data_IF_591509047157
#
_entry.id   IF_591509047157
#
_cell.length_a   1.000
_cell.length_b   1.000
_cell.length_c   1.000
_cell.angle_alpha   90.00
_cell.angle_beta   90.00
_cell.angle_gamma   90.00
#
_symmetry.space_group_name_H-M   'P 1'
#
loop_
_entity.id
_entity.type
_entity.pdbx_description
1 polymer ?
#
# COMPACT_ATOMS: atom_id res chain seq x y z
N UNK A 1 -10.90 36.26 -13.08
CA UNK A 1 -11.44 35.43 -11.97
C UNK A 1 -10.64 34.38 -11.29
N UNK A 2 -9.57 34.26 -10.65
CA UNK A 2 -8.32 33.83 -10.64
C UNK A 2 -8.51 33.13 -9.34
N UNK A 3 -8.55 31.53 -9.77
CA UNK A 3 -9.05 30.02 -9.30
C UNK A 3 -7.88 30.01 -8.07
N UNK A 4 -7.79 30.66 -7.12
CA UNK A 4 -6.86 30.08 -6.38
C UNK A 4 -6.87 28.16 -6.33
N UNK A 5 -6.58 27.46 -7.08
CA UNK A 5 -5.92 25.82 -7.32
C UNK A 5 -5.09 25.64 -5.30
N UNK A 6 -5.92 24.96 -4.63
CA UNK A 6 -5.45 24.80 -3.39
C UNK A 6 -3.69 23.78 -4.09
N UNK A 7 -2.51 24.06 -3.61
CA UNK A 7 -1.33 23.68 -3.56
C UNK A 7 -1.57 22.07 -2.70
N UNK A 8 -1.91 21.23 -3.59
CA UNK A 8 -1.77 19.73 -3.30
C UNK A 8 -0.22 19.85 -3.07
N UNK A 9 0.53 19.09 -1.86
CA UNK A 9 2.10 19.56 -1.55
C UNK A 9 2.00 17.39 -0.95
N UNK A 10 1.63 16.43 -1.73
CA UNK A 10 1.55 15.14 -1.37
C UNK A 10 3.43 15.07 -1.23
N UNK A 11 3.07 14.38 -0.05
CA UNK A 11 5.08 14.04 0.24
C UNK A 11 5.40 12.79 -0.79
N UNK A 12 6.62 13.18 -1.42
CA UNK A 12 7.28 12.40 -2.14
C UNK A 12 7.41 10.95 -1.44
N UNK A 13 7.12 10.01 -2.12
CA UNK A 13 7.25 8.02 -1.45
C UNK A 13 8.76 8.47 -0.99
N UNK A 14 8.98 6.96 0.04
CA UNK A 14 10.35 7.02 0.33
C UNK A 14 11.04 6.07 -0.75
N UNK A 15 12.55 5.88 -0.48
CA UNK A 15 12.71 5.36 -1.55
C UNK A 15 12.10 3.77 -0.95
N UNK A 16 12.70 2.75 -1.59
CA UNK A 16 12.07 1.36 -1.62
C UNK A 16 13.38 0.51 -2.35
N UNK A 17 13.70 0.18 -0.78
CA UNK A 17 15.09 -1.12 -1.47
C UNK A 17 14.66 -2.75 -1.70
N UNK A 18 13.62 -3.16 -1.34
CA UNK A 18 13.15 -4.30 -1.81
C UNK A 18 12.84 -4.56 -0.08
N UNK A 19 13.08 -3.95 0.92
CA UNK A 19 12.94 -4.52 2.40
C UNK A 19 10.76 -4.57 2.69
N UNK A 20 10.20 -5.72 2.50
CA UNK A 20 9.36 -6.37 2.54
C UNK A 20 8.03 -6.06 2.98
N UNK A 21 8.52 -5.64 4.44
CA UNK A 21 8.36 -5.40 5.45
C UNK A 21 7.60 -3.48 5.73
N UNK A 22 8.51 -2.76 4.24
CA UNK A 22 7.87 -1.06 4.15
C UNK A 22 7.34 -1.29 2.76
N UNK A 23 6.94 -2.55 2.14
CA UNK A 23 6.13 -2.49 1.21
C UNK A 23 5.26 -2.19 0.88
N UNK A 24 3.89 -2.22 1.88
CA UNK A 24 2.44 -1.57 1.71
C UNK A 24 3.10 -0.15 2.32
N UNK A 25 3.88 0.37 3.24
CA UNK A 25 3.71 1.70 3.45
C UNK A 25 4.30 1.96 2.19
N UNK A 26 5.13 1.52 1.07
CA UNK A 26 6.04 2.21 0.03
C UNK A 26 4.51 2.60 -1.11
N UNK A 27 3.98 1.27 -1.03
CA UNK A 27 2.70 1.27 -2.42
C UNK A 27 1.50 2.55 -1.83
N UNK A 28 1.47 2.69 -1.03
CA UNK A 28 0.09 3.33 -0.21
C UNK A 28 1.21 5.13 -0.34
N UNK A 29 2.13 5.26 0.06
CA UNK A 29 3.19 6.60 -0.28
C UNK A 29 2.67 6.52 -1.61
N UNK A 30 2.86 5.98 -2.64
CA UNK A 30 2.64 6.16 -4.15
C UNK A 30 1.60 6.61 -4.35
N UNK A 31 0.87 5.49 -4.63
CA UNK A 31 -1.05 5.59 -4.57
C UNK A 31 -1.50 7.36 -4.10
N UNK A 32 -1.17 7.47 -2.98
CA UNK A 32 -1.57 8.89 -2.47
C UNK A 32 -0.85 9.87 -3.15
N UNK A 33 0.22 9.96 -3.84
CA UNK A 33 0.98 10.65 -4.41
C UNK A 33 0.17 10.78 -5.67
N UNK A 34 0.13 9.85 -6.63
CA UNK A 34 -0.16 10.13 -8.00
C UNK A 34 -1.96 9.87 -7.93
N UNK A 35 -2.92 9.52 -6.75
CA UNK A 35 -4.12 9.80 -6.44
C UNK A 35 -4.31 11.72 -6.21
N UNK A 36 -2.86 12.21 -5.46
CA UNK A 36 -2.94 13.97 -5.44
C UNK A 36 -2.84 15.12 -6.71
N UNK A 37 -1.95 14.23 -7.69
CA UNK A 37 -1.97 15.02 -8.73
C UNK A 37 -2.22 13.93 -10.20
N UNK A 38 -3.49 13.73 -9.83
CA UNK A 38 -4.30 12.26 -10.83
C UNK A 38 -4.30 13.10 -12.38
N UNK A 39 -4.14 14.27 -12.25
CA UNK A 39 -4.51 15.12 -13.84
C UNK A 39 -2.83 14.47 -14.61
N UNK A 40 -1.89 14.50 -13.82
CA UNK A 40 -0.16 14.62 -14.28
C UNK A 40 0.10 12.76 -14.84
N UNK A 41 -0.89 12.12 -13.89
CA UNK A 41 -0.95 10.96 -13.86
C UNK A 41 -1.83 10.03 -14.42
N UNK A 42 -2.12 11.05 -16.06
CA UNK A 42 -3.39 10.26 -16.75
C UNK A 42 -3.13 9.20 -17.29
N UNK A 43 -1.71 8.47 -17.78
CA UNK A 43 -1.32 7.15 -18.42
C UNK A 43 -0.60 6.19 -17.54
N UNK A 44 -1.03 5.03 -17.94
CA UNK A 44 -0.33 3.92 -16.85
C UNK A 44 1.35 4.08 -16.72
N UNK A 45 1.99 3.85 -17.98
CA UNK A 45 3.24 4.63 -18.39
C UNK A 45 3.75 5.64 -17.22
N UNK A 46 3.22 6.72 -17.23
CA UNK A 46 3.57 7.83 -15.96
C UNK A 46 3.36 7.42 -14.63
N UNK A 47 2.28 6.35 -14.79
CA UNK A 47 1.90 5.96 -12.98
C UNK A 47 3.56 4.68 -12.85
N UNK A 48 3.44 4.20 -13.76
CA UNK A 48 4.57 2.98 -13.96
C UNK A 48 5.92 3.84 -13.67
N UNK A 49 6.40 4.34 -14.35
CA UNK A 49 7.79 5.59 -14.29
C UNK A 49 8.04 6.05 -13.16
N UNK A 50 7.01 6.20 -12.55
CA UNK A 50 7.15 7.15 -11.16
C UNK A 50 7.32 5.98 -10.06
N UNK A 51 6.80 5.13 -9.97
CA UNK A 51 6.82 4.11 -8.82
C UNK A 51 8.81 3.54 -8.73
N UNK A 52 8.70 3.48 -10.52
CA UNK A 52 9.30 2.47 -10.77
C UNK A 52 11.21 3.30 -10.29
N UNK A 53 10.71 4.84 -10.56
CA UNK A 53 11.95 5.71 -10.31
C UNK A 53 11.95 5.70 -8.79
N UNK A 54 11.39 5.72 -7.89
CA UNK A 54 11.73 5.19 -6.12
C UNK A 54 12.12 4.02 -5.89
N UNK A 55 12.17 3.15 -6.71
CA UNK A 55 12.86 1.61 -6.58
C UNK A 55 14.08 1.35 -6.54
N UNK A 56 15.14 2.47 -5.31
CA UNK A 56 16.17 2.28 -4.95
C UNK A 56 16.44 2.87 -3.40
N UNK A 57 17.76 2.46 -3.48
CA UNK A 57 18.19 2.71 -1.79
C UNK A 57 18.52 4.17 -2.15
N UNK A 58 18.73 5.16 -0.94
CA UNK A 58 18.89 6.54 -0.27
C UNK A 58 20.07 6.64 -1.48
N UNK A 59 21.55 5.91 -1.17
CA UNK A 59 22.69 5.97 -1.73
C UNK A 59 22.60 5.61 -2.95
N UNK A 60 21.67 5.10 -3.91
CA UNK A 60 21.67 5.28 -5.55
C UNK A 60 22.33 3.76 -5.59
N UNK A 61 23.02 2.99 -4.71
CA UNK A 61 23.64 1.67 -4.79
C UNK A 61 22.48 0.59 -4.80
N UNK A 62 23.04 -0.69 -5.83
CA UNK A 62 22.14 -1.59 -6.22
C UNK A 62 21.65 -2.27 -5.03
N UNK A 63 20.24 -2.60 -5.07
CA UNK A 63 19.72 -3.11 -4.07
C UNK A 63 18.29 -3.97 -4.73
N UNK A 64 18.07 -5.13 -3.55
CA UNK A 64 17.15 -5.75 -4.76
C UNK A 64 15.57 -4.94 -5.77
N UNK A 65 15.32 -3.59 -4.91
CA UNK A 65 14.15 -3.42 -5.93
C UNK A 65 14.63 -2.64 -7.14
N UNK A 66 15.90 -1.79 -6.96
CA UNK A 66 16.58 -1.45 -8.18
C UNK A 66 16.74 -2.47 -9.32
N UNK A 67 17.48 -4.05 -8.93
CA UNK A 67 17.55 -4.89 -9.54
C UNK A 67 16.56 -5.02 -10.53
N UNK A 68 15.49 -5.59 -9.50
CA UNK A 68 13.72 -5.92 -10.18
C UNK A 68 13.52 -4.83 -11.35
N UNK A 69 13.55 -3.97 -10.92
CA UNK A 69 13.36 -2.32 -12.03
C UNK A 69 13.33 -2.78 -12.79
N UNK A 70 15.14 -2.70 -12.90
CA UNK A 70 15.94 -3.09 -14.52
C UNK A 70 15.76 -4.27 -15.22
N UNK A 71 15.15 -5.28 -14.90
CA UNK A 71 14.73 -6.44 -15.42
C UNK A 71 13.70 -6.25 -15.72
N UNK A 72 12.42 -5.62 -15.08
CA UNK A 72 10.46 -5.61 -15.25
C UNK A 72 10.95 -4.10 -16.51
N UNK A 73 11.77 -3.69 -16.14
CA UNK A 73 11.98 -2.23 -18.01
C UNK A 73 12.29 -3.48 -18.93
N UNK A 74 13.41 -3.64 -19.32
CA UNK A 74 14.05 -4.62 -20.03
C UNK A 74 12.84 -5.39 -20.86
N UNK A 75 11.76 -5.86 -20.11
CA UNK A 75 11.35 -6.70 -20.37
C UNK A 75 9.67 -6.01 -21.23
N UNK A 76 9.18 -5.43 -20.33
CA UNK A 76 7.75 -4.48 -20.33
C UNK A 76 8.47 -2.89 -21.43
N UNK A 77 9.52 -1.67 -21.55
CA UNK A 77 9.89 -1.05 -22.13
C UNK A 77 10.45 -1.45 -23.74
N UNK A 78 10.44 -0.88 -25.06
CA UNK A 78 10.74 -0.73 -26.28
C UNK A 78 11.84 0.26 -26.12
N UNK A 79 12.76 0.21 -25.46
CA UNK A 79 14.47 1.01 -25.15
C UNK A 79 13.38 2.70 -24.84
N UNK A 80 13.60 3.68 -25.69
CA UNK A 80 12.87 4.94 -25.49
C UNK A 80 11.72 5.00 -26.50
N UNK A 81 10.82 3.84 -26.85
CA UNK A 81 9.89 4.49 -27.28
C UNK A 81 8.95 3.83 -26.44
N UNK A 82 8.90 3.28 -25.06
CA UNK A 82 7.83 3.45 -24.31
C UNK A 82 7.50 2.62 -23.82
N UNK A 83 6.90 2.58 -23.02
CA UNK A 83 5.60 0.91 -22.42
C UNK A 83 5.30 0.03 -23.70
N UNK A 84 5.48 -0.86 -23.43
CA UNK A 84 4.78 -1.97 -24.51
C UNK A 84 3.15 -2.37 -24.14
N UNK A 85 2.51 -2.28 -25.60
CA UNK A 85 1.00 -2.37 -25.37
C UNK A 85 0.61 -3.46 -24.34
N UNK A 86 -0.44 -3.00 -24.03
CA UNK A 86 -0.96 -4.02 -23.36
C UNK A 86 -0.53 -3.91 -21.56
N UNK A 87 0.42 -3.81 -21.43
CA UNK A 87 0.82 -3.58 -19.45
C UNK A 87 -0.15 -2.17 -19.29
N UNK A 88 -0.55 -2.27 -18.23
CA UNK A 88 -1.52 -1.59 -17.21
C UNK A 88 -0.63 -1.23 -15.93
N UNK A 89 -0.93 -0.43 -14.95
CA UNK A 89 -0.75 0.53 -13.25
C UNK A 89 -0.78 -0.97 -12.74
N UNK A 90 -2.12 -1.58 -13.01
CA UNK A 90 -2.58 -2.50 -12.24
C UNK A 90 -1.51 -3.68 -11.94
N UNK A 91 -1.85 -4.65 -13.87
CA UNK A 91 -0.53 -5.55 -14.03
C UNK A 91 0.54 -4.87 -13.27
N UNK A 92 1.46 -4.44 -13.63
CA UNK A 92 2.61 -3.59 -12.67
C UNK A 92 2.21 -4.31 -11.34
N UNK A 93 1.38 -3.13 -10.51
CA UNK A 93 1.11 -3.54 -9.13
C UNK A 93 1.17 -5.19 -8.50
N UNK A 94 0.10 -5.60 -9.07
CA UNK A 94 0.51 -7.09 -8.94
C UNK A 94 1.67 -7.89 -9.34
N UNK A 95 2.47 -7.45 -10.23
CA UNK A 95 3.91 -8.08 -10.04
C UNK A 95 4.73 -7.53 -9.12
N UNK A 96 4.46 -6.53 -8.71
CA UNK A 96 5.39 -5.85 -7.98
C UNK A 96 4.99 -6.31 -6.41
N UNK A 97 3.71 -6.40 -6.39
CA UNK A 97 3.14 -7.29 -4.76
C UNK A 97 3.82 -8.38 -4.80
N UNK A 98 4.28 -9.44 -5.80
CA UNK A 98 4.36 -10.92 -6.28
C UNK A 98 5.94 -10.84 -5.81
N UNK A 99 6.66 -9.49 -5.99
CA UNK A 99 7.97 -9.88 -5.75
C UNK A 99 8.57 -9.00 -4.72
N UNK A 100 7.75 -8.05 -4.20
CA UNK A 100 7.94 -7.56 -2.75
C UNK A 100 6.47 -7.87 -1.77
N UNK A 101 5.88 -8.15 -2.17
CA UNK A 101 4.62 -8.08 -1.13
C UNK A 101 5.03 -9.36 0.37
N UNK A 102 4.66 -8.99 1.43
CA UNK A 102 4.40 -10.20 1.86
C UNK A 102 3.43 -11.16 1.70
N UNK A 103 3.71 -12.21 1.50
CA UNK A 103 2.59 -13.52 1.39
C UNK A 103 2.25 -13.98 2.85
N UNK A 104 2.86 -13.38 3.79
CA UNK A 104 2.61 -13.95 5.23
C UNK A 104 1.66 -12.75 5.91
N UNK A 105 1.83 -11.64 5.70
CA UNK A 105 1.54 -10.54 6.02
C UNK A 105 -0.06 -10.71 7.38
N UNK A 106 -0.73 -11.35 5.85
CA UNK A 106 -2.21 -11.71 6.68
C UNK A 106 -2.39 -12.88 7.41
N UNK A 107 -1.42 -13.83 7.07
CA UNK A 107 -1.58 -14.96 8.10
C UNK A 107 -0.96 -14.58 9.18
N UNK A 108 -0.05 -13.78 9.25
CA UNK A 108 0.56 -13.49 10.73
C UNK A 108 -0.43 -12.23 11.24
N UNK A 109 -0.92 -11.71 10.92
CA UNK A 109 -1.87 -10.89 11.56
C UNK A 109 -3.31 -11.75 12.14
N UNK A 110 -3.68 -12.56 11.21
CA UNK A 110 -4.51 -13.54 11.87
C UNK A 110 -3.93 -14.64 12.60
N UNK A 111 -2.77 -14.72 12.83
CA UNK A 111 -2.18 -15.55 13.85
C UNK A 111 -2.44 -14.97 15.29
N UNK A 112 -2.16 -13.24 14.95
CA UNK A 112 -1.56 -12.67 15.88
C UNK A 112 -2.95 -11.89 16.38
N UNK A 113 -4.07 -12.03 15.94
CA UNK A 113 -6.09 -12.00 16.18
C UNK A 113 -6.10 -13.11 17.11
N UNK A 114 -5.64 -14.32 16.41
CA UNK A 114 -5.78 -15.22 17.27
C UNK A 114 -5.43 -15.60 18.61
N UNK A 115 -3.95 -15.03 18.91
CA UNK A 115 -3.38 -14.85 20.61
C UNK A 115 -3.74 -13.50 21.17
N UNK A 116 -4.79 -12.32 20.28
CA UNK A 116 -4.77 -11.35 20.93
C UNK A 116 -5.73 -11.89 22.45
N UNK A 117 -5.14 -11.31 23.83
CA UNK A 117 -6.34 -11.38 24.60
C UNK A 117 -6.03 -9.68 25.26
N UNK A 118 -7.61 -9.50 25.74
CA UNK A 118 -7.73 -8.09 26.61
C UNK A 118 -6.37 -7.81 27.59
N UNK A 119 -6.77 -9.14 28.52
CA UNK A 119 -5.54 -9.59 29.88
C UNK A 119 -5.89 -8.03 30.39
N UNK A 120 -4.84 -7.47 30.96
CA UNK A 120 -5.08 -6.48 31.87
C UNK A 120 -5.38 -4.77 31.25
N UNK A 121 -5.33 -4.49 30.43
CA UNK A 121 -5.76 -3.11 29.60
C UNK A 121 -7.12 -3.21 29.20
N UNK A 122 -7.25 -1.95 28.84
CA UNK A 122 -8.89 -1.56 29.16
C UNK A 122 -9.49 -2.12 27.69
N UNK A 123 -10.90 -2.10 27.40
CA UNK A 123 -11.25 -2.68 26.25
C UNK A 123 -11.67 -1.97 25.28
N UNK A 124 -11.43 -0.77 25.12
CA UNK A 124 -11.11 0.23 24.31
C UNK A 124 -9.68 0.19 23.11
N UNK A 125 -8.94 -0.20 24.47
CA UNK A 125 -7.44 -0.45 23.75
C UNK A 125 -7.59 -2.08 23.33
N UNK A 126 -8.13 -3.05 23.59
CA UNK A 126 -8.41 -4.18 23.18
C UNK A 126 -9.47 -4.11 21.79
N UNK A 127 -10.12 -3.62 21.86
CA UNK A 127 -10.85 -3.36 20.38
C UNK A 127 -10.27 -2.79 19.36
N UNK A 128 -9.40 -1.38 19.54
CA UNK A 128 -8.58 -1.39 18.87
C UNK A 128 -7.82 -2.16 18.01
N UNK A 129 -6.80 -2.52 18.58
CA UNK A 129 -6.20 -3.64 18.21
C UNK A 129 -6.93 -4.99 17.55
N UNK A 130 -7.89 -5.33 18.13
CA UNK A 130 -8.93 -6.19 17.31
C UNK A 130 -9.28 -6.19 15.95
N UNK A 131 -9.59 -4.78 15.99
CA UNK A 131 -10.11 -4.05 14.72
C UNK A 131 -8.99 -4.47 13.77
N UNK A 132 -8.14 -3.59 13.91
CA UNK A 132 -6.68 -3.45 13.34
C UNK A 132 -6.00 -4.68 12.79
N UNK A 133 -6.10 -5.59 13.13
CA UNK A 133 -5.75 -6.96 13.52
C UNK A 133 -6.87 -7.78 11.97
N UNK A 134 -7.84 -7.64 12.56
CA UNK A 134 -8.68 -8.31 11.80
C UNK A 134 -8.64 -7.88 10.46
N UNK A 135 -8.86 -6.18 10.46
CA UNK A 135 -8.20 -5.75 8.98
C UNK A 135 -7.20 -6.15 8.64
N UNK A 136 -6.04 -6.32 8.97
CA UNK A 136 -5.10 -6.22 8.61
C UNK A 136 -4.87 -8.26 7.63
N UNK A 137 -6.07 -9.07 8.89
CA UNK A 137 -6.22 -10.45 8.28
C UNK A 137 -6.96 -10.42 7.23
N UNK A 138 -7.67 -9.13 6.75
CA UNK A 138 -8.68 -9.69 5.59
C UNK A 138 -10.33 -9.99 6.17
N UNK A 139 -10.42 -9.63 7.43
CA UNK A 139 -11.74 -9.72 7.80
C UNK A 139 -12.30 -8.15 7.62
N UNK A 140 -13.64 -8.38 7.55
CA UNK A 140 -14.45 -6.78 7.15
C UNK A 140 -15.45 -7.43 8.61
N UNK A 141 -14.52 -6.44 9.94
CA UNK A 141 -15.11 -5.83 10.74
C UNK A 141 -16.20 -4.91 10.85
N UNK A 142 -17.62 -5.23 10.27
CA UNK A 142 -18.88 -4.30 10.43
C UNK A 142 -18.72 -4.53 11.89
N UNK A 143 -18.94 -3.38 12.33
CA UNK A 143 -19.42 -3.29 13.44
C UNK A 143 -20.91 -3.27 13.37
N UNK A 144 -21.58 -4.72 14.12
CA UNK A 144 -23.02 -4.36 13.99
C UNK A 144 -23.36 -3.55 15.26
N UNK A 145 -23.80 -2.42 15.11
CA UNK A 145 -24.34 -1.59 16.12
C UNK A 145 -25.84 -2.08 16.59
N UNK A 146 -25.46 -3.08 17.15
CA UNK A 146 -26.67 -3.46 17.84
C UNK A 146 -26.85 -2.75 19.57
N UNK A 147 -27.19 -1.21 18.91
CA UNK A 147 -28.24 -0.38 19.91
C UNK A 147 -29.29 -0.55 19.58
N UNK A 148 -29.58 -1.83 21.15
CA UNK A 148 -31.10 -1.53 22.03
C UNK A 148 -30.60 -2.31 23.23
N UNK A 149 -30.60 -1.47 24.23
CA UNK A 149 -30.93 -2.47 25.52
C UNK A 149 -32.23 -2.52 25.89
N UNK A 150 -32.30 -3.44 26.39
CA UNK A 150 -33.68 -4.02 26.94
C UNK A 150 -32.95 -4.49 28.38
N UNK A 151 -33.38 -3.92 29.49
CA UNK A 151 -33.06 -4.68 30.85
C UNK A 151 -34.17 -4.79 30.94
N UNK A 152 -34.87 -6.13 31.25
CA UNK A 152 -35.78 -6.54 32.17
C UNK A 152 -35.47 -6.35 33.22
N UNK A 153 -36.27 -5.71 33.96
CA UNK A 153 -36.29 -5.83 36.24
C UNK A 153 -36.98 -6.84 36.10
N UNK A 154 -36.03 -8.31 36.71
CA UNK A 154 -37.02 -8.96 36.97
C UNK A 154 -37.12 -8.75 38.99
#
# INVERSE_FOLDING_TARGET
>A
MSGHHRITLAANPPYFDGDKSKYLGFVDACTTYIGAYRSEFSLDETKILFVLSYLRNESGTSCAASRWAMNWKQHNFEGFQGLKAGVTATSFLEELQRAFGDSNAEQVAAARLMALCQGRRSFADYISDFEMLAADAGYNVVASTDDKGEYKKG
#
